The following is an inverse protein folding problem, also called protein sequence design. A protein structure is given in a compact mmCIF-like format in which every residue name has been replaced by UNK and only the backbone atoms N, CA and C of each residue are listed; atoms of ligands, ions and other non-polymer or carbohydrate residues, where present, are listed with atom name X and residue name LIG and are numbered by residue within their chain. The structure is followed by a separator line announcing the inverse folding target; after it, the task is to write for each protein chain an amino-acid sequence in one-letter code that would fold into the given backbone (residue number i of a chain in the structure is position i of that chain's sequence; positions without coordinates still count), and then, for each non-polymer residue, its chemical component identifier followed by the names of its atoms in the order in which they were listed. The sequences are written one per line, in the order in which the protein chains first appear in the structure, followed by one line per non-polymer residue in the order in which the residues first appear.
data_IF_557273997446
#
_entry.id   IF_557273997446
#
_cell.length_a   1.000
_cell.length_b   1.000
_cell.length_c   1.000
_cell.angle_alpha   90.00
_cell.angle_beta   90.00
_cell.angle_gamma   90.00
#
_symmetry.space_group_name_H-M   'P 1'
#
loop_
_entity.id
_entity.type
_entity.pdbx_description
1 polymer ?
#
# COMPACT_ATOMS: atom_id res chain seq x y z
N UNK A 1 4.26 5.40 15.10
CA UNK A 1 4.97 5.67 15.74
C UNK A 1 4.11 7.18 16.51
N UNK A 2 3.85 8.06 15.99
CA UNK A 2 3.00 8.79 16.31
C UNK A 2 1.73 8.70 16.77
N UNK A 3 1.23 8.10 15.90
CA UNK A 3 -0.32 7.56 16.25
C UNK A 3 0.02 6.32 17.95
N UNK A 4 1.06 5.79 18.50
CA UNK A 4 1.21 5.12 19.19
C UNK A 4 0.95 6.13 20.11
N UNK A 5 2.39 7.31 20.36
CA UNK A 5 2.92 8.39 20.96
C UNK A 5 1.65 9.15 21.74
N UNK A 6 0.81 9.66 20.80
CA UNK A 6 -0.30 10.52 20.97
C UNK A 6 -1.40 9.47 21.70
N UNK A 7 -1.77 7.96 21.02
CA UNK A 7 -2.16 7.55 21.74
C UNK A 7 -2.01 7.04 22.88
N UNK A 8 -0.39 6.82 23.32
CA UNK A 8 0.19 6.51 24.96
C UNK A 8 0.04 8.06 25.86
N UNK A 9 -0.14 8.83 25.08
CA UNK A 9 -0.42 10.11 26.58
C UNK A 9 -2.29 10.02 26.10
N UNK A 10 -2.37 9.93 25.20
CA UNK A 10 -4.32 10.03 25.88
C UNK A 10 -4.97 8.65 25.71
N UNK A 11 -3.84 7.33 25.75
CA UNK A 11 -5.01 6.06 25.81
C UNK A 11 -5.87 5.68 26.92
N UNK A 12 -5.66 6.10 28.23
CA UNK A 12 -6.59 5.59 29.09
C UNK A 12 -7.89 6.66 29.06
N UNK A 13 -7.98 7.84 29.08
CA UNK A 13 -8.90 8.59 28.87
C UNK A 13 -10.09 9.08 27.65
N UNK A 14 -8.82 9.12 26.57
CA UNK A 14 -9.43 9.51 25.50
C UNK A 14 -10.20 8.29 24.50
N UNK A 15 -9.48 6.97 24.47
CA UNK A 15 -10.08 6.25 24.36
C UNK A 15 -11.26 5.62 24.97
N UNK A 16 -11.74 5.52 26.35
CA UNK A 16 -12.54 5.32 26.83
C UNK A 16 -13.80 6.52 26.69
N UNK A 17 -13.53 8.07 26.72
CA UNK A 17 -14.36 9.40 25.71
C UNK A 17 -14.57 9.29 24.61
N UNK A 18 -13.98 8.83 24.10
CA UNK A 18 -14.09 8.21 22.32
C UNK A 18 -15.00 7.18 22.32
N UNK A 19 -14.99 6.09 22.40
CA UNK A 19 -15.70 4.68 22.79
C UNK A 19 -17.16 5.05 23.43
N UNK A 20 -16.96 5.98 24.20
CA UNK A 20 -18.32 6.20 25.13
C UNK A 20 -19.36 7.18 24.24
N UNK A 21 -18.82 8.42 23.54
CA UNK A 21 -19.36 9.77 22.91
C UNK A 21 -19.71 8.91 21.68
N UNK A 22 -18.64 7.55 21.10
CA UNK A 22 -18.99 6.93 19.36
C UNK A 22 -20.42 6.16 19.89
N UNK A 23 -20.63 5.18 21.45
CA UNK A 23 -22.05 4.59 21.45
C UNK A 23 -22.67 5.66 21.74
N UNK A 24 -22.80 7.27 21.98
CA UNK A 24 -24.09 7.39 22.71
C UNK A 24 -24.95 8.10 21.02
N UNK A 25 -25.31 7.50 20.33
CA UNK A 25 -26.27 7.67 19.40
C UNK A 25 -25.71 9.16 18.88
N UNK A 26 -24.30 8.96 18.39
CA UNK A 26 -23.59 10.46 17.52
C UNK A 26 -24.11 11.38 18.13
N UNK A 27 -24.68 11.82 19.02
CA UNK A 27 -25.14 13.42 19.46
C UNK A 27 -23.41 13.44 20.18
N UNK A 28 -22.87 13.14 20.91
CA UNK A 28 -21.75 13.35 21.90
C UNK A 28 -20.23 13.57 20.80
N UNK A 29 -20.52 12.18 19.50
CA UNK A 29 -19.40 12.09 18.68
C UNK A 29 -19.28 13.54 18.10
N UNK A 30 -19.58 14.71 17.70
CA UNK A 30 -19.25 15.79 17.18
C UNK A 30 -18.73 16.75 18.44
N UNK A 31 -18.08 16.38 19.49
CA UNK A 31 -17.42 17.55 20.50
C UNK A 31 -16.20 17.79 19.91
N UNK A 32 -16.21 19.00 20.15
CA UNK A 32 -14.92 19.44 19.72
C UNK A 32 -13.53 18.95 20.28
N UNK A 33 -13.63 18.25 21.27
CA UNK A 33 -12.62 17.38 21.63
C UNK A 33 -12.23 16.30 20.92
N UNK A 34 -13.12 15.66 20.46
CA UNK A 34 -13.14 14.06 19.89
C UNK A 34 -12.87 14.94 18.08
N UNK A 35 -13.26 16.00 17.34
CA UNK A 35 -13.23 16.32 16.48
C UNK A 35 -11.38 16.70 16.12
N UNK A 36 -10.75 17.58 17.43
CA UNK A 36 -9.05 18.09 17.53
C UNK A 36 -8.81 16.53 17.33
N UNK A 37 -8.83 15.52 18.41
CA UNK A 37 -8.22 14.38 18.49
C UNK A 37 -7.90 13.20 17.37
N UNK A 38 -9.30 13.54 16.95
CA UNK A 38 -9.34 12.05 15.88
C UNK A 38 -9.33 12.70 14.38
N UNK A 39 -9.00 13.88 14.12
CA UNK A 39 -9.28 14.58 12.83
C UNK A 39 -7.90 15.61 12.71
N UNK A 40 -8.20 16.76 13.39
CA UNK A 40 -7.14 17.30 13.19
C UNK A 40 -6.29 17.24 13.54
N UNK A 41 -5.31 16.66 14.92
CA UNK A 41 -4.62 16.49 15.12
C UNK A 41 -3.55 15.12 14.51
N UNK A 42 -4.43 14.16 14.08
CA UNK A 42 -4.24 13.49 13.38
C UNK A 42 -3.43 13.97 12.02
N UNK A 43 -4.16 14.64 11.15
CA UNK A 43 -4.11 15.53 9.94
C UNK A 43 -2.95 16.13 10.29
N UNK A 44 -3.12 17.14 11.13
CA UNK A 44 -1.59 18.25 11.08
C UNK A 44 -0.12 17.56 11.27
N UNK A 45 -0.08 16.09 12.31
CA UNK A 45 0.94 15.29 12.28
C UNK A 45 1.91 14.42 11.20
N UNK A 46 0.35 14.38 10.13
CA UNK A 46 0.53 13.06 9.52
C UNK A 46 1.23 14.80 8.12
N UNK A 47 0.62 15.43 7.99
CA UNK A 47 1.39 16.86 6.95
C UNK A 47 2.78 17.20 7.77
N UNK A 48 2.77 17.51 8.84
CA UNK A 48 3.94 18.20 9.40
C UNK A 48 4.92 16.74 9.24
N UNK A 49 5.34 15.53 9.78
CA UNK A 49 5.65 14.37 9.45
C UNK A 49 6.18 14.49 8.15
N UNK A 50 4.87 14.55 7.14
CA UNK A 50 5.44 14.01 5.81
C UNK A 50 6.18 15.35 5.00
N UNK A 51 5.84 16.54 5.02
CA UNK A 51 7.15 17.83 4.87
C UNK A 51 8.15 17.14 5.54
N UNK A 52 8.35 17.12 6.87
CA UNK A 52 9.92 16.73 7.19
C UNK A 52 10.59 15.47 6.86
N UNK A 53 9.81 14.56 6.54
CA UNK A 53 10.52 13.49 6.11
C UNK A 53 11.13 13.92 4.62
N UNK A 54 9.97 14.74 3.93
CA UNK A 54 9.91 14.78 2.54
C UNK A 54 11.46 15.54 2.50
N UNK A 55 11.27 16.57 3.31
CA UNK A 55 12.51 17.45 3.16
C UNK A 55 13.99 17.05 3.65
N UNK A 56 13.82 15.89 4.80
CA UNK A 56 15.25 15.20 5.23
C UNK A 56 15.66 14.29 4.31
N UNK A 57 14.91 13.79 3.52
CA UNK A 57 15.24 12.20 2.99
C UNK A 57 14.98 12.32 1.41
N UNK A 58 14.12 13.21 1.08
CA UNK A 58 13.31 12.70 -0.60
C UNK A 58 13.68 13.89 -1.64
N UNK A 59 13.81 15.02 -0.55
CA UNK A 59 14.17 16.21 -1.65
C UNK A 59 15.58 16.31 -2.31
N UNK A 60 16.59 16.30 -1.94
CA UNK A 60 17.43 15.99 -2.41
C UNK A 60 17.80 15.19 -3.11
N UNK A 61 17.74 13.97 -2.67
CA UNK A 61 17.24 12.66 -4.30
C UNK A 61 16.66 13.30 -5.47
N UNK A 62 15.00 13.54 -5.44
CA UNK A 62 14.63 13.87 -6.18
C UNK A 62 15.68 14.80 -7.22
N UNK A 63 16.13 15.69 -6.30
CA UNK A 63 16.48 17.10 -7.32
C UNK A 63 17.99 16.56 -7.92
N UNK A 64 18.88 15.67 -7.29
CA UNK A 64 19.79 14.88 -8.24
C UNK A 64 18.81 14.32 -9.49
N UNK A 65 18.58 13.56 -9.14
CA UNK A 65 17.30 12.83 -10.17
C UNK A 65 16.86 13.59 -11.13
N UNK A 66 16.35 14.55 -10.90
CA UNK A 66 15.69 15.53 -11.72
C UNK A 66 16.95 16.17 -12.36
N UNK A 67 18.06 16.82 -12.18
CA UNK A 67 19.14 16.97 -13.04
C UNK A 67 19.76 15.85 -13.52
N UNK A 68 20.62 14.96 -13.30
CA UNK A 68 21.06 13.96 -13.83
C UNK A 68 19.88 13.62 -15.29
N UNK A 69 18.77 13.75 -15.32
CA UNK A 69 17.52 13.53 -16.21
C UNK A 69 17.84 14.57 -17.44
N UNK A 70 17.92 15.37 -16.60
CA UNK A 70 18.36 17.05 -17.62
C UNK A 70 19.10 16.70 -18.24
N UNK A 71 20.59 16.74 -17.67
CA UNK A 71 21.68 16.93 -18.19
C UNK A 71 21.78 15.15 -19.37
N UNK A 72 21.06 14.26 -18.95
CA UNK A 72 20.89 13.06 -19.80
C UNK A 72 20.52 13.47 -20.98
N UNK A 73 19.11 14.32 -20.93
CA UNK A 73 17.99 14.65 -22.27
C UNK A 73 18.95 15.44 -23.06
N UNK A 74 19.83 16.30 -22.47
CA UNK A 74 20.70 17.89 -22.90
C UNK A 74 22.22 16.77 -23.52
N UNK A 75 22.31 15.95 -23.22
CA UNK A 75 23.79 15.15 -23.85
C UNK A 75 23.03 14.45 -25.04
N UNK A 76 21.74 14.17 -25.31
CA UNK A 76 21.22 13.33 -26.18
C UNK A 76 20.63 14.23 -27.24
N UNK A 77 20.31 15.67 -26.71
CA UNK A 77 20.16 16.47 -28.08
C UNK A 77 21.33 16.92 -28.71
N UNK A 78 22.42 16.99 -27.69
CA UNK A 78 23.54 17.78 -28.36
C UNK A 78 23.77 16.71 -29.10
N UNK A 79 24.48 15.17 -29.05
CA UNK A 79 25.13 13.73 -29.81
C UNK A 79 23.59 14.10 -31.01
N UNK A 80 22.42 14.29 -31.10
CA UNK A 80 21.96 14.48 -32.25
C UNK A 80 22.07 15.21 -33.30
N UNK A 81 22.08 16.55 -32.85
CA UNK A 81 22.99 17.57 -33.17
C UNK A 81 23.59 17.47 -33.67
N UNK A 82 25.15 17.28 -33.50
CA UNK A 82 26.10 16.62 -34.04
C UNK A 82 26.07 15.48 -35.25
N UNK A 83 25.14 14.80 -35.20
CA UNK A 83 25.17 13.59 -35.44
C UNK A 83 24.27 14.31 -37.08
N UNK A 84 23.29 15.22 -36.86
CA UNK A 84 22.67 15.60 -37.61
C UNK A 84 22.88 16.98 -38.52
N UNK A 85 24.16 17.66 -37.94
CA UNK A 85 25.01 18.27 -38.56
C UNK A 85 26.37 17.88 -39.47
N UNK A 86 26.46 16.61 -39.14
CA UNK A 86 27.58 16.19 -39.83
C UNK A 86 26.59 15.23 -41.34
N UNK A 87 25.50 14.96 -41.33
CA UNK A 87 24.86 14.55 -42.06
C UNK A 87 23.61 15.70 -43.24
N UNK A 88 23.47 16.60 -42.67
CA UNK A 88 23.01 17.68 -43.46
C UNK A 88 23.56 18.49 -44.32
N UNK A 89 23.01 18.72 -45.35
CA UNK A 89 23.81 19.83 -46.65
C UNK A 89 22.68 21.14 -46.34
N UNK A 90 21.92 21.09 -45.58
CA UNK A 90 21.38 22.50 -45.66
C UNK A 90 22.01 23.61 -44.53
N UNK A 91 22.56 24.19 -46.06
CA UNK A 91 23.26 25.76 -45.77
C UNK A 91 22.77 26.76 -44.75
N UNK A 92 21.19 26.78 -45.16
CA UNK A 92 20.32 28.48 -44.41
C UNK A 92 20.12 27.63 -43.10
N UNK A 93 20.62 28.41 -41.47
CA UNK A 93 20.70 28.07 -40.32
C UNK A 93 19.65 27.88 -39.97
N UNK A 94 18.81 28.83 -39.99
CA UNK A 94 17.38 28.90 -39.66
C UNK A 94 16.64 27.36 -40.00
N UNK A 95 16.33 27.55 -41.19
CA UNK A 95 16.52 26.33 -41.87
C UNK A 95 16.57 25.00 -41.46
N UNK A 96 18.49 24.51 -41.16
CA UNK A 96 18.69 23.68 -40.21
C UNK A 96 17.63 23.73 -39.20
N UNK A 97 18.00 24.83 -38.21
CA UNK A 97 17.43 24.30 -36.89
C UNK A 97 15.93 24.06 -36.36
N UNK A 98 15.00 24.68 -37.62
CA UNK A 98 14.04 24.34 -37.89
C UNK A 98 13.36 22.80 -37.64
N UNK A 99 14.27 22.26 -39.28
CA UNK A 99 14.09 20.86 -39.40
C UNK A 99 14.71 19.87 -38.29
N UNK A 100 15.81 20.35 -37.54
CA UNK A 100 16.58 19.88 -36.65
C UNK A 100 14.73 19.59 -35.12
N UNK A 101 14.40 20.77 -34.85
CA UNK A 101 13.55 20.73 -34.13
C UNK A 101 12.45 19.84 -34.26
N UNK A 102 11.75 19.48 -35.05
CA UNK A 102 11.36 18.45 -35.45
C UNK A 102 11.59 17.22 -35.48
N UNK A 103 12.83 16.73 -35.67
CA UNK A 103 13.67 15.48 -35.57
C UNK A 103 13.49 15.34 -34.27
N UNK A 104 14.27 16.41 -33.37
CA UNK A 104 14.43 16.24 -31.68
C UNK A 104 12.49 15.21 -31.19
N UNK A 105 11.96 16.40 -31.54
CA UNK A 105 10.34 16.17 -31.31
C UNK A 105 9.55 14.55 -31.28
N UNK A 106 10.06 14.25 -32.61
CA UNK A 106 9.99 12.96 -33.00
C UNK A 106 11.06 11.61 -32.36
N UNK A 107 12.40 12.39 -32.11
CA UNK A 107 12.93 11.11 -31.03
C UNK A 107 12.60 10.97 -30.05
N UNK A 108 12.56 12.57 -29.34
CA UNK A 108 11.75 12.34 -27.53
C UNK A 108 10.56 11.74 -27.31
N UNK A 109 9.45 11.97 -28.40
CA UNK A 109 8.40 11.05 -28.35
C UNK A 109 8.11 9.84 -28.29
N UNK A 110 9.69 9.22 -29.38
CA UNK A 110 9.33 7.46 -29.63
C UNK A 110 10.14 7.88 -27.98
N UNK A 111 11.33 8.03 -27.56
CA UNK A 111 11.97 7.77 -26.05
C UNK A 111 11.25 7.41 -25.10
N UNK A 112 9.66 8.82 -25.03
CA UNK A 112 8.58 8.57 -23.84
C UNK A 112 7.66 8.04 -24.24
N UNK A 113 7.52 7.36 -25.38
CA UNK A 113 6.38 5.91 -26.13
C UNK A 113 7.43 4.79 -25.11
N UNK A 114 9.06 4.95 -25.19
CA UNK A 114 9.12 3.57 -25.11
C UNK A 114 9.34 3.68 -23.44
N UNK A 115 9.87 4.61 -23.08
CA UNK A 115 9.84 4.68 -21.40
C UNK A 115 8.91 4.57 -20.65
N UNK A 116 7.38 4.95 -21.40
CA UNK A 116 5.86 5.04 -20.76
C UNK A 116 5.75 3.76 -21.81
N UNK A 117 5.90 3.15 -22.03
CA UNK A 117 5.58 1.78 -22.73
C UNK A 117 5.30 0.69 -21.78
N UNK A 118 3.41 -0.05 -22.17
CA UNK A 118 3.12 -0.13 -20.45
C UNK A 118 4.18 -2.07 -20.75
N UNK A 119 4.79 -1.89 -19.35
CA UNK A 119 5.68 -2.89 -18.79
C UNK A 119 5.02 -4.06 -18.99
N UNK A 120 6.06 -5.25 -19.43
CA UNK A 120 5.47 -7.14 -19.34
C UNK A 120 4.23 -7.53 -18.26
N UNK A 121 4.11 -6.75 -17.21
CA UNK A 121 3.32 -7.33 -16.30
C UNK A 121 1.67 -6.38 -15.76
N UNK A 122 1.95 -5.34 -16.84
CA UNK A 122 1.25 -4.17 -16.59
C UNK A 122 -0.16 -4.67 -16.67
N UNK A 123 -1.54 -5.10 -15.63
CA UNK A 123 -3.01 -5.20 -15.78
C UNK A 123 -3.67 -3.90 -16.17
N UNK A 124 -4.07 -4.19 -16.76
CA UNK A 124 -5.32 -3.00 -17.02
C UNK A 124 -6.89 -3.72 -16.89
N UNK A 125 -6.98 -3.20 -15.43
CA UNK A 125 -8.82 -4.17 -15.57
C UNK A 125 -9.56 -3.34 -15.93
N UNK A 126 -10.99 -3.58 -15.94
CA UNK A 126 -11.98 -3.05 -16.11
C UNK A 126 -12.67 -2.25 -14.96
N UNK A 127 -13.29 -0.46 -15.18
CA UNK A 127 -13.71 -0.28 -14.16
C UNK A 127 -14.57 -0.40 -14.23
N UNK A 128 -15.61 -0.50 -12.44
CA UNK A 128 -17.27 -0.11 -12.61
C UNK A 128 -17.76 0.84 -13.77
N UNK A 129 -17.16 1.95 -13.99
CA UNK A 129 -17.39 3.81 -14.58
C UNK A 129 -16.29 4.29 -14.67
N UNK A 130 -15.90 4.88 -15.90
CA UNK A 130 -14.87 6.26 -16.59
C UNK A 130 -15.36 7.01 -15.73
N UNK A 131 -15.89 7.45 -14.19
CA UNK A 131 -15.98 8.83 -13.55
C UNK A 131 -14.88 8.70 -12.92
N UNK A 132 -13.90 9.98 -12.47
CA UNK A 132 -12.57 10.02 -11.81
C UNK A 132 -12.49 9.21 -10.94
N UNK A 133 -13.32 8.96 -10.05
CA UNK A 133 -13.13 8.17 -8.56
C UNK A 133 -13.28 6.28 -9.04
N UNK A 134 -14.44 5.91 -9.83
CA UNK A 134 -14.13 5.05 -10.11
C UNK A 134 -13.55 4.43 -11.30
N UNK A 135 -13.11 4.99 -11.93
CA UNK A 135 -12.10 4.59 -12.96
C UNK A 135 -10.53 3.47 -12.07
N UNK A 136 -11.13 4.00 -11.25
CA UNK A 136 -9.84 3.22 -9.98
C UNK A 136 -9.74 1.85 -9.61
N UNK A 137 -11.04 1.47 -9.84
CA UNK A 137 -11.79 0.42 -9.76
C UNK A 137 -11.56 -0.70 -10.69
N UNK A 138 -11.96 -2.17 -10.52
CA UNK A 138 -10.76 -3.43 -11.22
C UNK A 138 -12.36 -4.21 -10.83
N UNK A 139 -13.18 -5.01 -12.20
CA UNK A 139 -14.14 -5.44 -11.77
C UNK A 139 -13.77 -7.44 -12.29
N UNK A 140 -12.79 -7.09 -13.32
CA UNK A 140 -12.30 -8.38 -14.48
C UNK A 140 -11.17 -9.72 -13.05
N UNK A 141 -10.17 -8.13 -12.22
CA UNK A 141 -9.45 -8.88 -11.37
C UNK A 141 -10.14 -10.06 -10.97
N UNK A 142 -9.80 -11.59 -10.49
CA UNK A 142 -10.26 -12.75 -9.36
C UNK A 142 -10.38 -12.43 -8.35
N UNK A 143 -11.39 -12.03 -7.27
CA UNK A 143 -11.59 -11.59 -5.96
C UNK A 143 -10.75 -13.10 -5.35
N UNK A 144 -11.38 -14.46 -5.39
CA UNK A 144 -10.75 -15.44 -4.61
C UNK A 144 -8.84 -15.60 -4.79
N UNK A 145 -8.47 -15.32 -5.79
CA UNK A 145 -7.17 -15.17 -6.06
C UNK A 145 -6.54 -13.71 -5.18
N UNK A 146 -7.41 -12.40 -5.27
CA UNK A 146 -7.00 -11.56 -4.38
C UNK A 146 -7.17 -12.00 -3.00
N UNK A 147 -7.89 -12.40 -2.03
CA UNK A 147 -8.26 -12.71 -0.82
C UNK A 147 -6.97 -13.81 -0.43
N UNK A 148 -6.52 -14.96 -1.55
CA UNK A 148 -5.74 -16.06 -1.00
C UNK A 148 -3.91 -15.11 -1.23
N UNK A 149 -3.67 -15.02 -2.41
CA UNK A 149 -2.60 -14.22 -2.76
C UNK A 149 -1.56 -13.21 -2.22
N UNK A 150 -3.03 -12.02 -2.58
CA UNK A 150 -2.72 -10.68 -2.15
C UNK A 150 -3.52 -10.53 -0.57
N UNK A 151 -4.66 -10.33 -0.23
CA UNK A 151 -5.20 -10.11 0.89
C UNK A 151 -4.63 -10.85 2.00
N UNK A 152 -4.58 -11.95 2.74
CA UNK A 152 -3.97 -12.81 3.30
C UNK A 152 -2.60 -12.94 3.39
N UNK A 153 -2.28 -13.44 1.76
CA UNK A 153 -0.79 -13.96 1.40
C UNK A 153 0.15 -12.70 1.50
N UNK A 154 0.21 -12.10 0.84
CA UNK A 154 1.61 -11.01 0.90
C UNK A 154 0.97 -9.50 1.47
N UNK A 155 0.00 -9.70 2.53
CA UNK A 155 -0.31 -8.49 3.33
C UNK A 155 0.70 -9.13 4.27
N UNK A 156 0.56 -10.33 4.57
CA UNK A 156 1.32 -10.61 5.86
C UNK A 156 2.00 -11.34 5.55
N UNK A 157 2.61 -12.02 4.60
CA UNK A 157 3.55 -13.39 4.60
C UNK A 157 3.99 -12.88 3.19
N UNK A 158 5.36 -12.05 3.05
CA UNK A 158 5.91 -12.06 1.47
C UNK A 158 6.41 -13.16 0.75
N UNK A 159 6.07 -12.91 -0.48
CA UNK A 159 6.16 -14.07 -1.40
C UNK A 159 7.99 -14.12 -2.18
N UNK A 160 8.19 -15.24 -1.94
CA UNK A 160 9.68 -15.75 -2.34
C UNK A 160 10.20 -14.99 -3.77
N UNK A 161 8.97 -15.11 -4.58
CA UNK A 161 9.29 -14.53 -5.81
C UNK A 161 8.95 -13.41 -6.44
N UNK A 162 9.56 -12.00 -6.85
CA UNK A 162 8.75 -10.74 -6.87
C UNK A 162 8.75 -9.89 -5.91
N UNK A 163 9.44 -10.40 -4.48
CA UNK A 163 9.96 -9.90 -3.76
C UNK A 163 9.44 -8.04 -3.63
N UNK A 164 8.90 -7.19 -2.99
CA UNK A 164 8.79 -5.98 -2.98
C UNK A 164 9.07 -5.47 -4.55
N UNK A 165 8.49 -5.98 -5.59
CA UNK A 165 8.27 -5.78 -6.97
C UNK A 165 7.15 -4.86 -7.14
N UNK A 166 7.15 -4.03 -8.38
CA UNK A 166 6.11 -3.28 -8.63
C UNK A 166 5.03 -4.19 -9.13
N UNK A 167 3.87 -4.23 -8.84
CA UNK A 167 2.70 -4.86 -10.10
C UNK A 167 2.45 -4.42 -10.98
N UNK A 168 2.84 -2.10 -11.55
CA UNK A 168 2.15 -2.09 -12.55
C UNK A 168 3.74 -1.94 -13.71
N UNK A 169 5.03 -3.08 -12.98
CA UNK A 169 6.35 -2.69 -13.22
C UNK A 169 7.04 -4.32 -13.46
N UNK A 170 7.01 -4.95 -12.36
CA UNK A 170 7.95 -5.80 -12.48
C UNK A 170 7.75 -7.31 -11.79
N UNK A 171 6.18 -6.82 -11.69
CA UNK A 171 5.76 -8.55 -10.75
C UNK A 171 4.19 -8.75 -11.71
N UNK A 172 3.82 -9.58 -11.69
CA UNK A 172 2.81 -10.25 -12.07
C UNK A 172 1.81 -9.63 -10.82
N UNK A 173 0.27 -9.38 -11.00
CA UNK A 173 -0.60 -9.46 -10.19
C UNK A 173 -0.79 -10.26 -9.07
N UNK A 174 -0.59 -11.51 -9.37
CA UNK A 174 -0.55 -12.71 -8.23
C UNK A 174 0.63 -13.41 -8.19
N UNK A 175 1.21 -13.72 -7.31
CA UNK A 175 2.10 -14.53 -7.23
C UNK A 175 2.11 -15.48 -6.12
N UNK A 176 2.20 -16.73 -6.41
CA UNK A 176 1.86 -18.14 -5.91
C UNK A 176 3.37 -18.13 -5.10
N UNK A 177 3.15 -18.81 -3.55
CA UNK A 177 4.09 -19.02 -2.92
C UNK A 177 5.16 -20.46 -3.12
N UNK A 178 6.08 -20.46 -3.11
CA UNK A 178 7.11 -21.17 -3.64
C UNK A 178 6.84 -22.78 -2.78
N UNK A 179 6.35 -22.53 -1.39
CA UNK A 179 6.30 -23.84 -0.11
C UNK A 179 4.77 -23.28 0.28
N UNK A 180 3.94 -24.93 -0.08
CA UNK A 180 2.98 -24.91 1.05
C UNK A 180 2.99 -24.38 2.18
N UNK A 181 3.96 -24.82 3.26
CA UNK A 181 4.18 -24.52 4.19
C UNK A 181 3.22 -23.18 4.37
N UNK A 182 3.72 -22.08 4.00
CA UNK A 182 3.09 -20.59 3.64
C UNK A 182 1.98 -20.70 3.88
N UNK A 183 0.95 -21.32 3.42
CA UNK A 183 -0.32 -21.30 3.10
C UNK A 183 -1.27 -21.90 4.03
N UNK A 184 -0.35 -23.02 5.20
CA UNK A 184 -0.70 -23.30 6.32
C UNK A 184 -0.88 -22.53 7.46
N UNK A 185 0.44 -21.38 6.90
CA UNK A 185 0.52 -20.16 8.31
C UNK A 185 -1.02 -18.95 7.99
N UNK A 186 -1.29 -19.07 6.49
CA UNK A 186 -1.58 -18.13 6.03
C UNK A 186 -3.27 -18.61 6.89
N UNK A 187 -3.68 -19.63 6.47
CA UNK A 187 -5.48 -20.85 6.89
C UNK A 187 -4.87 -20.44 8.37
N UNK A 188 -3.71 -20.79 9.02
CA UNK A 188 -4.02 -20.58 10.57
C UNK A 188 -4.07 -19.64 10.87
N UNK A 189 -3.76 -18.41 9.92
CA UNK A 189 -4.07 -17.21 10.67
C UNK A 189 -5.45 -16.58 10.64
N UNK A 190 -6.10 -16.68 9.33
CA UNK A 190 -7.10 -16.70 8.98
C UNK A 190 -7.86 -17.66 10.15
N UNK A 191 -7.70 -18.56 10.19
CA UNK A 191 -8.84 -19.31 11.55
C UNK A 191 -8.86 -19.10 13.05
N UNK A 192 -7.33 -18.48 13.79
CA UNK A 192 -7.63 -17.76 14.71
C UNK A 192 -8.37 -16.65 14.48
N UNK A 193 -8.10 -15.42 13.14
CA UNK A 193 -8.86 -14.56 13.31
C UNK A 193 -10.52 -14.58 13.38
N UNK A 194 -10.87 -15.86 12.77
CA UNK A 194 -12.59 -15.71 12.34
C UNK A 194 -12.89 -16.30 14.04
N UNK A 195 -11.79 -17.47 14.91
CA UNK A 195 -12.64 -17.59 16.30
C UNK A 195 -12.75 -16.97 16.75
N UNK A 196 -11.46 -15.48 16.61
CA UNK A 196 -11.29 -14.35 17.75
C UNK A 196 -12.66 -13.22 17.43
N UNK A 197 -12.93 -13.51 15.76
CA UNK A 197 -14.51 -12.72 16.02
C UNK A 197 -15.79 -13.42 16.25
N UNK A 198 -15.71 -14.63 16.42
CA UNK A 198 -16.67 -15.45 16.98
C UNK A 198 -17.02 -15.08 18.34
N UNK A 199 -15.18 -15.01 18.91
CA UNK A 199 -15.49 -14.93 20.78
C UNK A 199 -15.52 -13.09 20.95
N UNK A 200 -15.13 -12.78 20.23
CA UNK A 200 -15.71 -10.84 20.45
C UNK A 200 -16.93 -10.88 19.95
N UNK A 201 -18.18 -11.85 19.07
CA UNK A 201 -19.03 -11.49 18.47
C UNK A 201 -20.36 -10.27 20.02
N UNK A 202 -19.79 -10.56 21.17
CA UNK A 202 -21.02 -9.15 21.85
C UNK A 202 -20.25 -8.11 22.10
N UNK A 203 -18.87 -7.94 21.82
CA UNK A 203 -18.10 -6.85 21.99
C UNK A 203 -18.51 -5.83 21.33
N UNK A 204 -18.90 -4.68 21.57
CA UNK A 204 -19.17 -3.19 20.86
C UNK A 204 -17.58 -2.94 19.90
N UNK A 205 -16.89 -3.27 20.93
CA UNK A 205 -15.35 -2.91 20.62
C UNK A 205 -15.40 -3.43 19.17
N UNK A 206 -15.61 -4.74 18.97
CA UNK A 206 -15.22 -5.67 17.82
C UNK A 206 -16.45 -5.47 16.57
N UNK A 207 -17.63 -5.25 17.05
CA UNK A 207 -18.74 -4.77 15.99
C UNK A 207 -18.07 -3.71 15.12
N UNK A 208 -17.58 -2.50 15.96
CA UNK A 208 -17.16 -1.02 15.72
C UNK A 208 -15.81 -1.46 14.46
N UNK A 209 -14.48 -2.66 15.49
CA UNK A 209 -13.49 -2.51 14.56
C UNK A 209 -13.86 -3.61 13.16
N UNK A 210 -14.88 -4.67 13.08
CA UNK A 210 -14.98 -5.09 12.43
C UNK A 210 -15.93 -4.09 10.79
N UNK A 211 -16.56 -3.29 11.33
CA UNK A 211 -17.36 -2.26 10.44
C UNK A 211 -16.17 -0.98 9.54
N UNK A 212 -15.32 -0.94 10.12
CA UNK A 212 -13.99 -0.79 9.23
C UNK A 212 -13.23 -1.75 8.33
N UNK A 213 -13.10 -2.61 8.62
CA UNK A 213 -12.66 -3.89 8.14
C UNK A 213 -13.82 -4.39 7.07
N UNK A 214 -15.13 -4.17 7.31
CA UNK A 214 -16.09 -4.39 6.32
C UNK A 214 -16.35 -3.16 5.33
N UNK A 215 -15.42 -2.21 5.89
CA UNK A 215 -16.06 -0.95 4.76
C UNK A 215 -14.73 -1.24 3.88
N UNK A 216 -13.31 -1.50 4.37
CA UNK A 216 -12.35 -1.25 3.47
C UNK A 216 -12.26 -2.77 2.61
N UNK A 217 -13.20 -3.98 2.91
CA UNK A 217 -13.45 -4.77 2.45
C UNK A 217 -13.94 -4.82 1.25
N UNK A 218 -15.47 -4.30 1.28
CA UNK A 218 -16.15 -3.47 0.42
C UNK A 218 -15.35 -2.59 -1.03
N UNK A 219 -14.83 -1.96 -0.54
CA UNK A 219 -13.64 -0.84 -1.33
C UNK A 219 -12.97 -1.80 -2.10
N UNK A 220 -11.67 -2.44 -1.58
CA UNK A 220 -10.89 -3.45 -2.27
C UNK A 220 -11.45 -4.72 -2.89
N UNK A 221 -11.90 -5.71 -2.40
CA UNK A 221 -12.73 -6.41 -2.63
C UNK A 221 -13.80 -6.81 -3.82
N UNK A 222 -14.89 -5.44 -3.03
CA UNK A 222 -16.26 -5.77 -3.49
C UNK A 222 -15.82 -4.72 -4.60
N UNK A 223 -15.90 -3.29 -4.82
CA UNK A 223 -15.61 -2.48 -5.92
C UNK A 223 -14.16 -3.07 -6.90
N UNK A 224 -13.18 -3.62 -6.16
CA UNK A 224 -11.87 -3.80 -6.99
C UNK A 224 -10.94 -2.80 -6.98
N UNK A 225 -11.49 -1.54 -6.20
CA UNK A 225 -10.58 -0.31 -5.58
C UNK A 225 -9.05 -0.46 -4.88
N UNK A 226 -7.88 -0.25 -6.13
CA UNK A 226 -6.35 -1.16 -5.81
C UNK A 226 -6.38 -2.78 -5.68
N UNK A 227 -7.25 -3.21 -5.84
CA UNK A 227 -7.75 -4.52 -5.93
C UNK A 227 -6.08 -5.51 -6.42
N UNK A 228 -5.54 -4.79 -7.19
CA UNK A 228 -3.91 -5.50 -7.89
C UNK A 228 -2.79 -5.11 -6.72
N UNK A 229 -2.88 -4.48 -5.89
CA UNK A 229 -2.70 -3.91 -4.80
C UNK A 229 -2.85 -3.92 -3.54
N UNK A 230 -4.17 -4.69 -2.96
CA UNK A 230 -4.34 -4.68 -1.67
C UNK A 230 -3.18 -5.28 -0.88
N UNK A 231 -2.43 -5.36 -0.60
CA UNK A 231 -1.23 -5.63 0.16
C UNK A 231 -0.71 -4.45 0.23
N UNK A 232 -0.77 -3.53 0.10
CA UNK A 232 -0.41 -2.24 -0.15
C UNK A 232 -0.80 -1.22 1.10
N UNK A 233 -2.15 -1.75 0.71
CA UNK A 233 -3.04 -0.81 1.99
C UNK A 233 -3.66 -1.70 3.04
N UNK A 234 -2.57 -2.72 3.24
CA UNK A 234 -2.37 -3.73 4.54
C UNK A 234 -2.93 -2.36 5.93
N UNK A 235 -2.09 -1.74 6.10
CA UNK A 235 -2.15 -0.74 6.88
C UNK A 235 -3.10 -0.34 7.86
N UNK A 236 -4.35 -0.51 6.63
CA UNK A 236 -5.69 0.03 6.93
C UNK A 236 -6.55 -0.95 7.34
N UNK A 237 -6.37 -2.33 7.56
CA UNK A 237 -7.03 -3.35 7.77
C UNK A 237 -6.11 -4.22 8.84
N UNK A 238 -5.23 -5.28 8.48
CA UNK A 238 -4.07 -6.10 9.41
C UNK A 238 -4.63 -5.80 10.77
N UNK A 239 -4.20 -4.62 11.67
CA UNK A 239 -4.38 -4.66 12.84
C UNK A 239 -5.61 -5.19 13.44
N UNK A 240 -7.05 -5.52 12.75
CA UNK A 240 -7.99 -6.21 12.82
C UNK A 240 -8.00 -7.12 13.40
N UNK A 241 -6.77 -7.86 12.72
CA UNK A 241 -6.59 -9.51 13.29
C UNK A 241 -6.44 -9.71 14.25
N UNK A 242 -5.01 -9.09 15.00
CA UNK A 242 -4.45 -9.16 16.46
C UNK A 242 -5.41 -8.84 16.92
N UNK A 243 -6.58 -7.89 17.02
CA UNK A 243 -7.61 -7.31 18.00
C UNK A 243 -8.74 -8.60 18.15
N UNK A 244 -9.17 -9.12 17.03
CA UNK A 244 -9.43 -10.87 17.22
C UNK A 244 -9.10 -11.82 18.16
N UNK A 245 -7.00 -11.74 17.81
CA UNK A 245 -7.40 -12.73 18.63
C UNK A 245 -7.08 -12.32 19.95
N UNK A 246 -6.56 -10.97 20.32
CA UNK A 246 -6.58 -10.48 21.51
C UNK A 246 -8.14 -11.07 22.34
N UNK A 247 -8.96 -11.02 21.63
CA UNK A 247 -10.43 -11.42 22.32
C UNK A 247 -10.53 -12.84 22.33
N UNK A 248 -10.27 -13.55 21.29
CA UNK A 248 -9.63 -15.22 21.41
C UNK A 248 -9.17 -15.69 22.75
N UNK A 249 -8.41 -14.98 22.81
CA UNK A 249 -6.98 -15.12 23.60
C UNK A 249 -7.92 -14.77 24.88
N UNK A 250 -8.77 -13.70 25.51
CA UNK A 250 -9.08 -13.05 26.63
C UNK A 250 -10.39 -14.20 26.64
N UNK A 251 -11.15 -14.91 25.53
CA UNK A 251 -12.31 -15.51 26.08
C UNK A 251 -12.12 -16.96 26.64
N UNK A 252 -10.77 -17.42 26.90
CA UNK A 252 -10.32 -19.17 27.03
C UNK A 252 -9.57 -18.78 28.38
N UNK A 253 -9.55 -19.90 28.82
CA UNK A 253 -8.85 -19.95 30.14
C UNK A 253 -8.12 -20.86 30.42
N UNK A 254 -6.99 -21.10 31.27
CA UNK A 254 -6.03 -22.28 31.63
C UNK A 254 -5.49 -22.93 30.11
N UNK A 255 -5.16 -24.23 30.27
CA UNK A 255 -4.31 -24.60 29.20
C UNK A 255 -4.68 -23.99 27.92
N UNK A 256 -5.60 -23.96 27.71
CA UNK A 256 -6.34 -23.17 25.99
C UNK A 256 -5.61 -21.80 25.83
N UNK A 257 -5.93 -21.41 27.16
CA UNK A 257 -5.27 -19.71 26.67
C UNK A 257 -4.14 -19.95 26.87
N UNK A 258 -2.90 -20.30 27.74
CA UNK A 258 -1.58 -20.49 27.09
C UNK A 258 -1.02 -21.47 25.71
N UNK A 259 -2.05 -22.19 25.77
CA UNK A 259 -1.60 -22.77 23.90
C UNK A 259 -1.91 -21.88 22.99
N UNK A 260 -3.03 -21.05 23.19
CA UNK A 260 -3.33 -19.86 21.71
C UNK A 260 -2.37 -19.07 21.56
N UNK A 261 -2.40 -18.44 23.11
CA UNK A 261 -1.10 -17.47 23.20
C UNK A 261 0.14 -18.42 22.58
N UNK A 262 0.66 -18.90 22.97
CA UNK A 262 1.86 -19.63 22.42
C UNK A 262 1.94 -19.79 20.93
N UNK A 263 0.79 -20.27 21.03
CA UNK A 263 0.81 -20.83 18.91
C UNK A 263 0.82 -19.11 17.92
N UNK A 264 0.45 -18.40 18.98
CA UNK A 264 0.01 -17.01 18.27
C UNK A 264 1.59 -16.23 18.27
N UNK A 265 1.94 -16.59 19.40
CA UNK A 265 3.77 -15.58 19.65
C UNK A 265 4.89 -16.60 18.87
N UNK A 266 4.58 -17.96 18.12
CA UNK A 266 5.28 -18.67 17.43
C UNK A 266 5.45 -17.80 16.13
N UNK A 267 3.88 -17.84 15.64
CA UNK A 267 3.57 -17.75 14.27
C UNK A 267 4.16 -16.12 13.83
N UNK A 268 4.15 -15.23 14.66
CA UNK A 268 4.48 -13.68 15.13
C UNK A 268 5.81 -13.46 14.78
N UNK A 269 6.60 -14.86 15.60
CA UNK A 269 8.12 -15.26 15.54
C UNK A 269 8.50 -15.12 14.20
N UNK A 270 7.85 -16.51 13.86
CA UNK A 270 8.02 -16.62 12.52
C UNK A 270 7.72 -15.73 11.44
N UNK A 271 6.54 -15.02 11.05
CA UNK A 271 6.63 -13.92 9.99
C UNK A 271 7.51 -12.79 10.36
N UNK A 272 8.02 -12.22 11.57
CA UNK A 272 9.26 -11.18 12.00
C UNK A 272 10.31 -11.58 11.39
N UNK A 273 10.44 -13.04 11.34
CA UNK A 273 12.01 -13.82 10.65
C UNK A 273 11.81 -13.72 9.20
N UNK A 274 10.99 -14.23 8.88
CA UNK A 274 10.67 -14.94 7.57
C UNK A 274 10.60 -13.85 6.73
N UNK A 275 9.85 -12.46 7.18
CA UNK A 275 9.95 -11.32 6.18
C UNK A 275 10.44 -10.58 6.42
N UNK A 276 11.92 -10.20 7.29
CA UNK A 276 12.78 -9.72 7.48
C UNK A 276 13.63 -10.20 6.85
N UNK A 277 13.75 -11.88 7.05
CA UNK A 277 15.02 -11.97 5.93
C UNK A 277 14.69 -12.10 4.43
N UNK A 278 13.35 -12.10 4.19
CA UNK A 278 13.30 -11.69 2.43
C UNK A 278 13.66 -10.14 2.42
N UNK A 279 13.18 -9.47 3.12
CA UNK A 279 13.86 -8.04 2.99
C UNK A 279 14.86 -8.63 2.72
N UNK A 280 15.53 -8.18 3.28
CA UNK A 280 17.14 -7.85 3.67
C UNK A 280 18.25 -8.59 2.74
N UNK A 281 17.28 -10.02 1.73
CA UNK A 281 17.97 -10.39 0.43
C UNK A 281 17.62 -10.24 -0.75
N UNK A 282 16.32 -8.93 -0.60
CA UNK A 282 15.85 -8.12 -1.76
C UNK A 282 16.40 -7.12 -2.01
N UNK A 283 16.68 -6.29 -0.86
CA UNK A 283 17.14 -5.34 -0.68
C UNK A 283 18.96 -4.80 -1.00
#
# INVERSE_FOLDING_TARGET
ILFLLTAGVSLNNGLKVFLADFFSKGKRFFRPYNLIFVVVLPAVLIWFFGAWEYKTFVADSVKERKMSERQAVKKDKTKLWTAFCDTTHIKDSKQQKAVFDQLWKKHRQAQLKVKYSAPRYAHSGDPVSKQPFLNWTDITTSRSKTIVENLFGESLQLHQSYTLGDVMRDRPVFVSYNWFFNYVIEAFIVLLFLCGIWAGKRSKLMWMTLSFFALDMILHIGLGFGINEVYIMTAHWAYVIPLCIGFLIKSTSGRKRTAITLCTALIAFYLIVYNSVLTIFTL
#
